data_IF_601239282641
#
_entry.id   IF_601239282641
#
_cell.length_a   1.000
_cell.length_b   1.000
_cell.length_c   1.000
_cell.angle_alpha   90.00
_cell.angle_beta   90.00
_cell.angle_gamma   90.00
#
_symmetry.space_group_name_H-M   'P 1'
#
loop_
_entity.id
_entity.type
_entity.pdbx_description
1 polymer ?
#
# COMPACT_ATOMS: atom_id res chain seq x y z
N UNK A 1 6.46 6.41 -31.13
CA UNK A 1 4.75 5.77 -31.32
C UNK A 1 3.58 6.75 -31.46
N UNK A 2 2.48 7.05 -31.44
CA UNK A 2 1.56 7.88 -31.88
C UNK A 2 0.83 8.40 -30.81
N UNK A 3 0.27 8.77 -29.90
CA UNK A 3 -0.68 9.22 -29.16
C UNK A 3 -1.89 8.44 -28.70
N UNK A 4 -2.30 7.90 -27.95
CA UNK A 4 -3.27 7.08 -27.61
C UNK A 4 -4.38 7.40 -27.28
N UNK A 5 -5.61 7.13 -27.78
CA UNK A 5 -6.89 7.72 -27.14
C UNK A 5 -6.50 6.61 -26.32
N UNK A 6 -8.30 6.61 -25.43
CA UNK A 6 -8.41 5.70 -23.89
C UNK A 6 -8.88 4.80 -24.08
N UNK A 7 -8.69 3.89 -25.32
CA UNK A 7 -9.53 2.90 -25.66
C UNK A 7 -7.76 2.32 -26.12
N UNK A 8 -7.03 2.70 -27.18
CA UNK A 8 -5.87 1.72 -27.62
C UNK A 8 -4.90 2.35 -25.99
N UNK A 9 -4.97 2.94 -25.68
CA UNK A 9 -4.04 2.90 -24.23
C UNK A 9 -4.76 2.28 -23.13
N UNK A 10 -5.73 1.84 -23.21
CA UNK A 10 -6.17 1.22 -22.24
C UNK A 10 -5.81 -0.68 -22.60
N UNK A 11 -5.78 -1.01 -24.02
CA UNK A 11 -5.35 -1.87 -24.51
C UNK A 11 -3.87 -2.37 -24.62
N UNK A 12 -3.14 -1.21 -25.17
CA UNK A 12 -1.83 -0.93 -24.94
C UNK A 12 -1.51 -1.48 -23.20
N UNK A 13 -1.88 -0.51 -22.06
CA UNK A 13 -1.40 -1.15 -20.93
C UNK A 13 -1.77 -2.35 -20.34
N UNK A 14 -2.95 -3.02 -21.08
CA UNK A 14 -3.35 -4.38 -20.19
C UNK A 14 -4.34 -3.76 -19.24
N UNK A 15 -5.10 -3.12 -19.01
CA UNK A 15 -5.96 -2.77 -18.02
C UNK A 15 -7.28 -2.25 -18.53
N UNK A 16 -8.37 -2.47 -17.78
CA UNK A 16 -9.92 -2.15 -17.73
C UNK A 16 -9.60 -0.24 -18.30
N UNK A 17 -10.65 -0.47 -19.21
CA UNK A 17 -10.23 1.51 -19.66
C UNK A 17 -11.26 2.35 -18.26
N UNK A 18 -12.33 1.65 -17.63
CA UNK A 18 -12.88 2.25 -16.32
C UNK A 18 -11.40 2.50 -14.75
N UNK A 19 -10.48 1.72 -15.17
CA UNK A 19 -9.27 1.50 -14.12
C UNK A 19 -8.48 2.58 -15.06
N UNK A 20 -8.37 3.33 -16.15
CA UNK A 20 -7.30 4.15 -16.71
C UNK A 20 -7.89 5.01 -16.30
N UNK A 21 -9.06 5.56 -16.45
CA UNK A 21 -9.96 6.78 -16.00
C UNK A 21 -9.86 6.91 -14.89
N UNK A 22 -9.83 6.19 -13.90
CA UNK A 22 -9.62 6.51 -12.42
C UNK A 22 -7.80 6.93 -12.16
N UNK A 23 -6.94 6.09 -12.89
CA UNK A 23 -5.54 6.34 -12.83
C UNK A 23 -5.10 7.92 -12.97
N UNK A 24 -6.46 8.53 -14.07
CA UNK A 24 -6.29 9.87 -14.71
C UNK A 24 -7.00 10.91 -13.59
N UNK A 25 -8.33 10.48 -13.56
CA UNK A 25 -9.00 11.35 -12.72
C UNK A 25 -8.74 11.79 -11.35
N UNK A 26 -8.32 10.05 -10.62
CA UNK A 26 -8.34 10.67 -8.94
C UNK A 26 -7.07 10.43 -8.74
N UNK A 27 -6.27 9.16 -9.26
CA UNK A 27 -4.84 8.94 -8.79
C UNK A 27 -3.95 10.52 -9.75
N UNK A 28 -4.39 10.76 -10.79
CA UNK A 28 -3.44 11.58 -11.59
C UNK A 28 -2.38 11.61 -11.86
N UNK A 29 -1.91 9.98 -11.79
CA UNK A 29 -0.69 9.77 -12.43
C UNK A 29 -0.34 9.77 -13.73
N UNK A 30 -1.50 10.09 -14.69
CA UNK A 30 -1.13 10.45 -16.44
C UNK A 30 -2.19 11.41 -16.53
N UNK A 31 -1.77 12.05 -17.66
CA UNK A 31 -2.16 13.24 -17.99
C UNK A 31 -3.06 13.57 -18.87
N UNK A 32 -3.81 13.74 -19.85
CA UNK A 32 -4.68 13.88 -21.11
C UNK A 32 -4.70 15.31 -21.81
N UNK A 33 -3.63 15.34 -23.00
CA UNK A 33 -4.40 16.00 -23.95
C UNK A 33 -4.82 16.27 -24.40
N UNK A 34 -5.47 17.45 -25.29
CA UNK A 34 -6.72 18.07 -26.68
C UNK A 34 -5.73 18.07 -27.55
N UNK A 35 -6.02 16.96 -28.86
CA UNK A 35 -5.38 17.20 -29.56
C UNK A 35 -6.42 17.33 -31.04
N UNK A 36 -6.21 18.14 -31.48
CA UNK A 36 -7.72 18.42 -32.36
C UNK A 36 -8.87 18.51 -31.55
N UNK A 37 -9.95 17.50 -31.81
CA UNK A 37 -11.41 17.40 -31.35
C UNK A 37 -11.08 16.10 -30.35
N UNK A 38 -10.30 15.39 -29.83
CA UNK A 38 -9.96 14.60 -29.51
C UNK A 38 -9.19 14.56 -27.89
N UNK A 39 -9.15 14.09 -27.11
CA UNK A 39 -8.62 13.81 -25.74
C UNK A 39 -7.40 12.81 -26.09
N UNK A 40 -6.02 12.88 -25.83
CA UNK A 40 -5.18 11.70 -25.82
C UNK A 40 -4.26 11.65 -24.87
N UNK A 41 -3.39 10.24 -24.79
CA UNK A 41 -2.54 10.28 -23.97
C UNK A 41 -1.30 9.79 -24.86
N UNK A 42 0.37 10.77 -24.11
CA UNK A 42 1.46 11.05 -25.03
C UNK A 42 2.10 9.15 -24.82
N UNK A 43 1.99 8.91 -25.70
CA UNK A 43 2.88 7.56 -25.57
C UNK A 43 4.28 7.01 -24.86
N UNK A 44 4.89 8.55 -24.81
CA UNK A 44 6.32 8.42 -23.70
C UNK A 44 5.42 9.09 -22.73
N UNK A 45 4.80 9.03 -21.91
CA UNK A 45 4.29 9.77 -20.79
C UNK A 45 3.86 8.33 -20.29
N UNK A 46 3.29 7.66 -20.95
CA UNK A 46 2.60 5.92 -20.65
C UNK A 46 3.65 5.08 -20.07
N UNK A 47 4.76 5.23 -21.68
CA UNK A 47 5.93 4.22 -21.42
C UNK A 47 6.64 4.43 -19.79
N UNK A 48 6.71 5.92 -19.54
CA UNK A 48 7.62 6.30 -18.62
C UNK A 48 7.00 5.97 -17.25
N UNK A 49 5.46 5.78 -17.23
CA UNK A 49 4.32 5.57 -16.24
C UNK A 49 4.81 3.99 -16.49
N UNK A 50 4.72 3.46 -17.41
CA UNK A 50 4.37 1.78 -16.61
C UNK A 50 6.10 1.22 -16.16
N UNK A 51 6.97 1.60 -16.90
CA UNK A 51 8.32 1.67 -16.33
C UNK A 51 8.44 1.90 -14.95
N UNK A 52 8.28 2.74 -14.68
CA UNK A 52 8.04 3.77 -12.89
C UNK A 52 7.30 2.93 -12.36
N UNK A 53 6.10 2.18 -12.68
CA UNK A 53 5.31 1.08 -11.63
C UNK A 53 6.40 0.02 -11.79
N UNK A 54 6.39 -0.70 -13.07
CA UNK A 54 7.44 -2.22 -12.57
C UNK A 54 8.45 -1.99 -12.01
N UNK A 55 9.23 -0.85 -11.67
CA UNK A 55 10.03 -0.78 -11.11
C UNK A 55 10.07 -0.59 -9.66
N UNK A 56 8.42 -0.24 -9.01
CA UNK A 56 8.39 -0.31 -8.05
C UNK A 56 7.54 -1.40 -7.80
N UNK A 57 7.42 -2.39 -8.41
CA UNK A 57 6.96 -3.91 -8.28
C UNK A 57 8.14 -4.26 -7.16
N UNK A 58 7.13 -5.29 -6.16
CA UNK A 58 7.97 -6.05 -5.04
C UNK A 58 7.03 -7.10 -4.83
N UNK A 59 7.74 -8.35 -5.19
CA UNK A 59 7.52 -9.85 -4.82
C UNK A 59 7.37 -9.73 -3.82
N UNK A 60 6.00 -10.11 -3.24
CA UNK A 60 5.77 -11.27 -1.96
C UNK A 60 5.47 -12.55 -2.06
N UNK A 61 5.99 -13.58 -1.26
CA UNK A 61 6.17 -14.65 -1.53
C UNK A 61 5.16 -15.02 -0.24
N UNK A 62 4.92 -16.87 0.10
CA UNK A 62 4.36 -17.10 1.03
C UNK A 62 4.54 -17.23 2.39
N UNK A 63 6.00 -16.93 2.43
CA UNK A 63 6.13 -16.69 3.56
C UNK A 63 5.91 -15.18 4.76
N UNK A 64 6.29 -14.40 3.72
CA UNK A 64 5.60 -13.01 3.65
C UNK A 64 4.17 -12.67 4.37
N UNK A 65 3.43 -13.62 3.72
CA UNK A 65 2.43 -13.56 3.60
C UNK A 65 1.59 -14.96 4.99
N UNK A 66 2.39 -15.91 5.26
CA UNK A 66 2.39 -16.43 6.39
C UNK A 66 2.75 -15.52 7.97
N UNK A 67 4.19 -14.51 8.00
CA UNK A 67 4.65 -13.86 8.39
C UNK A 67 3.03 -12.41 8.99
N UNK A 68 2.51 -11.69 7.69
CA UNK A 68 1.59 -11.18 8.13
C UNK A 68 0.76 -11.24 8.69
N UNK A 69 -0.01 -12.35 8.22
CA UNK A 69 -1.07 -13.06 9.08
C UNK A 69 -1.09 -14.01 10.25
N UNK A 70 -0.17 -14.54 10.64
CA UNK A 70 0.34 -14.95 12.07
C UNK A 70 0.03 -13.35 13.13
N UNK A 71 0.71 -12.00 12.34
CA UNK A 71 0.66 -10.83 13.20
C UNK A 71 -0.24 -10.49 13.44
N UNK A 72 -1.50 -10.47 11.85
CA UNK A 72 -2.52 -9.92 12.35
C UNK A 72 -3.72 -10.83 12.96
N UNK A 73 -3.57 -12.32 13.00
CA UNK A 73 -4.01 -12.88 14.14
C UNK A 73 -3.44 -12.57 15.82
N UNK A 74 -2.33 -12.19 16.31
CA UNK A 74 -1.98 -11.78 17.19
C UNK A 74 -2.66 -10.42 17.72
N UNK A 75 -2.76 -9.57 17.01
CA UNK A 75 -3.57 -8.08 16.93
C UNK A 75 -4.37 -8.24 17.09
N UNK A 76 -5.31 -8.79 16.52
CA UNK A 76 -6.67 -9.30 16.66
C UNK A 76 -6.94 -9.68 18.11
N UNK A 77 -6.33 -10.68 18.73
CA UNK A 77 -6.83 -11.32 20.01
C UNK A 77 -5.84 -10.42 20.90
N UNK A 78 -4.78 -9.68 20.68
CA UNK A 78 -4.42 -8.77 22.04
C UNK A 78 -5.27 -7.82 22.41
N UNK A 79 -6.54 -7.90 22.29
CA UNK A 79 -7.52 -6.55 22.64
C UNK A 79 -7.56 -5.18 22.19
N UNK A 80 -6.77 -5.28 21.21
CA UNK A 80 -6.31 -4.28 20.36
C UNK A 80 -8.03 -3.91 19.57
N UNK A 81 -8.47 -4.82 19.56
CA UNK A 81 -9.69 -4.48 18.84
C UNK A 81 -11.08 -3.98 20.04
N UNK A 82 -10.57 -3.84 21.07
CA UNK A 82 -11.59 -3.24 21.45
C UNK A 82 -12.25 -1.89 21.50
N UNK A 83 -11.55 -1.06 20.74
CA UNK A 83 -11.80 0.11 20.09
C UNK A 83 -13.03 0.48 19.21
N UNK A 84 -13.64 -0.61 18.51
CA UNK A 84 -14.64 -0.75 17.65
C UNK A 84 -15.99 -1.12 18.83
N UNK A 85 -16.25 -1.40 19.79
CA UNK A 85 -17.44 -1.66 21.00
C UNK A 85 -18.27 -0.12 20.73
N UNK A 86 -18.21 0.72 20.05
CA UNK A 86 -19.07 1.78 20.37
C UNK A 86 -19.61 2.51 18.94
N UNK A 87 -19.90 1.76 17.80
CA UNK A 87 -20.00 2.23 16.33
C UNK A 87 -20.55 0.64 15.77
N UNK A 88 -21.95 1.28 15.34
CA UNK A 88 -23.05 -0.13 14.52
C UNK A 88 -22.42 -0.97 13.92
N UNK A 89 -20.80 -0.49 13.36
CA UNK A 89 -20.69 -1.93 12.65
C UNK A 89 -19.50 -2.38 13.26
N UNK A 90 -19.98 -3.95 13.98
CA UNK A 90 -18.70 -4.67 14.13
C UNK A 90 -18.46 -5.19 12.75
N UNK A 91 -16.83 -4.84 13.07
CA UNK A 91 -16.11 -5.65 11.38
C UNK A 91 -16.16 -7.61 12.18
N UNK A 92 -16.42 -8.45 11.22
CA UNK A 92 -15.83 -9.56 11.48
C UNK A 92 -14.62 -9.77 11.62
N UNK A 93 -14.23 -11.00 12.60
CA UNK A 93 -12.76 -11.01 12.69
C UNK A 93 -11.90 -11.32 11.20
N UNK A 94 -12.65 -12.04 10.92
CA UNK A 94 -11.94 -12.31 9.08
C UNK A 94 -11.68 -11.14 8.12
N UNK A 95 -12.48 -10.18 8.77
CA UNK A 95 -12.60 -8.66 7.86
C UNK A 95 -11.24 -7.94 8.53
N UNK A 96 -11.47 -7.77 9.97
CA UNK A 96 -9.83 -7.37 10.45
C UNK A 96 -8.69 -7.68 10.21
N UNK A 97 -8.55 -9.43 10.33
CA UNK A 97 -7.41 -9.65 10.25
C UNK A 97 -6.97 -9.89 8.79
N UNK A 98 -7.89 -9.85 8.04
CA UNK A 98 -7.61 -9.50 6.20
C UNK A 98 -7.08 -8.08 6.45
N UNK A 99 -7.54 -7.05 7.03
CA UNK A 99 -7.31 -5.91 6.73
C UNK A 99 -5.43 -5.40 7.57
N UNK A 100 -5.37 -6.51 8.36
CA UNK A 100 -3.72 -6.20 9.36
C UNK A 100 -3.29 -7.28 8.46
N UNK A 101 -3.59 -8.05 8.09
CA UNK A 101 -2.40 -8.78 7.10
C UNK A 101 -2.05 -7.88 5.62
N UNK A 102 -2.90 -7.04 5.29
CA UNK A 102 -2.61 -6.24 4.36
C UNK A 102 -1.75 -5.40 4.45
N UNK A 103 -1.93 -4.15 6.06
CA UNK A 103 -1.40 -3.47 6.69
C UNK A 103 0.52 -4.17 6.59
N UNK A 104 0.50 -5.13 7.45
CA UNK A 104 1.51 -6.09 7.42
C UNK A 104 2.43 -5.73 6.44
N UNK A 105 1.65 -6.56 4.80
CA UNK A 105 1.93 -7.29 3.43
C UNK A 105 3.15 -5.48 2.86
N UNK A 106 2.15 -4.55 3.19
CA UNK A 106 2.77 -3.00 3.12
C UNK A 106 4.06 -3.43 3.38
N UNK A 107 4.08 -3.11 4.81
CA UNK A 107 5.60 -2.66 5.49
C UNK A 107 6.60 -3.63 5.00
N UNK A 108 6.07 -4.95 5.15
CA UNK A 108 6.91 -5.94 4.58
C UNK A 108 7.52 -5.41 2.53
N UNK A 109 6.61 -5.27 2.04
CA UNK A 109 7.19 -4.92 0.74
C UNK A 109 7.76 -3.32 0.43
N UNK A 110 7.53 -2.53 1.70
CA UNK A 110 8.36 -1.17 1.74
C UNK A 110 10.04 -1.93 1.89
N UNK A 111 9.98 -2.43 3.14
CA UNK A 111 11.39 -2.89 3.48
C UNK A 111 11.80 -3.31 2.55
N UNK A 112 11.47 -4.79 1.76
CA UNK A 112 12.20 -5.26 0.37
C UNK A 112 12.32 -4.50 -0.89
N UNK A 113 11.54 -3.51 -0.80
CA UNK A 113 11.82 -2.33 -1.93
C UNK A 113 13.18 -1.58 -1.32
N UNK A 114 13.01 -0.49 -0.59
CA UNK A 114 14.52 0.02 0.17
C UNK A 114 15.55 -1.23 0.04
N UNK A 115 15.20 -2.35 0.81
CA UNK A 115 16.79 -3.25 0.80
C UNK A 115 17.27 -3.36 -0.99
N UNK A 116 16.55 -3.50 -1.42
CA UNK A 116 16.65 -3.95 -2.85
C UNK A 116 17.05 -3.02 -3.63
N UNK A 117 16.66 -1.68 -3.47
CA UNK A 117 16.94 -0.56 -4.22
C UNK A 117 18.29 -0.13 -3.93
N UNK A 118 18.05 0.49 -2.78
CA UNK A 118 18.77 1.33 -2.15
C UNK A 118 20.41 0.67 -0.59
N UNK A 119 20.30 -0.92 -0.66
CA UNK A 119 20.71 -1.41 0.30
C UNK A 119 20.49 -1.12 1.65
N UNK A 120 19.62 -0.83 1.83
CA UNK A 120 19.17 -0.76 3.36
C UNK A 120 18.16 -1.37 3.97
N UNK A 121 18.55 -1.96 5.24
CA UNK A 121 17.71 -2.97 6.01
C UNK A 121 16.65 -2.40 6.99
N UNK A 122 15.34 -2.82 6.75
CA UNK A 122 14.18 -1.65 7.71
C UNK A 122 14.20 -3.01 8.90
N UNK A 123 14.20 -2.82 9.73
CA UNK A 123 13.41 -3.85 10.99
C UNK A 123 12.30 -3.05 11.29
N UNK A 124 11.30 -3.93 11.03
CA UNK A 124 9.61 -3.36 11.58
C UNK A 124 9.46 -4.02 13.15
N UNK A 125 8.42 -3.44 13.70
CA UNK A 125 8.27 -4.08 14.76
C UNK A 125 6.87 -5.31 14.53
N UNK A 126 6.95 -6.31 14.71
CA UNK A 126 5.82 -7.40 15.13
C UNK A 126 5.87 -7.75 16.65
N UNK A 127 6.19 -6.77 17.59
CA UNK A 127 5.69 -7.54 18.95
C UNK A 127 4.51 -6.62 19.29
N UNK A 128 3.58 -7.62 19.95
CA UNK A 128 2.63 -6.62 20.80
C UNK A 128 2.72 -6.53 21.94
N UNK A 129 2.20 -5.46 22.57
CA UNK A 129 2.65 -4.84 23.93
C UNK A 129 1.62 -4.81 24.40
N UNK A 130 0.77 -5.85 25.92
CA UNK A 130 -0.35 -5.53 26.23
C UNK A 130 -0.62 -4.54 26.66
N UNK A 131 0.19 -3.30 26.45
CA UNK A 131 -0.13 -1.96 27.55
C UNK A 131 0.22 -0.53 26.69
N UNK A 132 0.61 -0.39 25.66
CA UNK A 132 1.50 0.47 24.47
C UNK A 132 0.70 0.49 23.49
N UNK A 133 0.02 2.53 23.23
CA UNK A 133 -0.09 2.41 21.59
C UNK A 133 0.85 1.67 20.74
N UNK A 134 0.28 1.33 19.38
CA UNK A 134 0.81 0.64 18.23
C UNK A 134 1.95 1.62 18.14
N UNK A 135 3.46 0.50 17.96
CA UNK A 135 4.33 1.62 17.87
C UNK A 135 4.91 1.89 16.67
N UNK A 136 5.68 2.73 16.11
CA UNK A 136 6.21 2.90 14.63
C UNK A 136 6.11 1.50 13.77
N UNK A 137 5.65 1.75 12.62
CA UNK A 137 6.07 1.24 11.42
C UNK A 137 7.62 0.21 11.37
N UNK A 138 7.79 1.16 11.61
CA UNK A 138 9.77 0.94 11.43
C UNK A 138 10.23 1.14 12.57
N UNK A 139 11.20 0.11 13.15
CA UNK A 139 11.79 0.18 14.53
C UNK A 139 13.52 0.60 14.31
N UNK A 140 13.65 0.08 13.28
CA UNK A 140 15.28 0.24 13.10
C UNK A 140 15.62 0.23 11.70
N UNK A 141 16.83 0.72 11.24
CA UNK A 141 17.30 1.49 9.72
C UNK A 141 18.93 0.43 10.09
N UNK A 142 19.57 -0.43 10.00
CA UNK A 142 20.17 -1.03 9.94
C UNK A 142 21.39 -0.70 8.50
N UNK A 143 22.26 -0.20 8.35
CA UNK A 143 23.41 0.40 7.07
C UNK A 143 24.39 -0.51 7.24
N UNK A 144 25.42 -0.92 6.78
CA UNK A 144 26.49 -2.05 6.77
C UNK A 144 26.84 -2.17 7.83
N UNK A 145 25.87 -3.06 8.62
CA UNK A 145 25.91 -3.92 9.97
C UNK A 145 25.69 -3.11 11.13
N UNK A 146 25.36 -1.64 11.41
CA UNK A 146 24.79 -0.66 12.41
C UNK A 146 23.66 -0.33 12.56
N UNK A 147 22.54 -0.58 12.87
CA UNK A 147 21.42 -0.79 13.36
C UNK A 147 21.30 1.21 14.37
N UNK A 148 20.52 1.56 13.84
CA UNK A 148 20.16 3.11 14.05
C UNK A 148 18.43 3.12 14.29
N UNK A 149 18.01 3.88 15.10
CA UNK A 149 16.47 4.31 15.30
C UNK A 149 16.42 5.18 13.62
N UNK A 150 15.60 5.15 13.49
CA UNK A 150 15.08 5.86 12.15
C UNK A 150 14.98 7.86 12.48
N UNK A 151 15.50 8.33 11.58
CA UNK A 151 15.74 9.71 11.57
C UNK A 151 14.47 10.48 11.36
N UNK A 152 13.12 9.75 11.14
CA UNK A 152 11.79 10.13 10.51
C UNK A 152 11.25 9.03 10.99
N UNK A 153 10.14 9.81 11.90
CA UNK A 153 8.65 8.66 12.01
C UNK A 153 7.95 8.26 10.41
N UNK A 154 7.91 7.17 10.04
CA UNK A 154 7.15 6.64 8.90
C UNK A 154 5.89 5.76 9.14
N UNK A 155 4.64 6.55 8.36
CA UNK A 155 3.96 5.41 8.93
C UNK A 155 3.48 4.69 7.29
N UNK A 156 2.92 3.37 7.12
CA UNK A 156 2.69 2.62 5.64
C UNK A 156 1.19 2.78 5.49
N UNK A 157 1.05 3.35 4.54
CA UNK A 157 -0.49 3.12 4.31
C UNK A 157 -0.70 1.97 3.19
N UNK A 158 -1.88 0.79 3.54
CA UNK A 158 -1.72 -0.07 2.46
C UNK A 158 -3.44 0.42 2.02
N UNK A 159 -3.32 0.11 0.19
CA UNK A 159 -4.34 0.27 -0.32
C UNK A 159 -4.57 -0.88 -1.31
N UNK A 160 -5.74 -1.46 -1.59
CA UNK A 160 -5.93 -2.55 -2.83
C UNK A 160 -5.42 -1.98 -4.18
N UNK A 161 -5.33 -2.30 -5.28
CA UNK A 161 -4.64 -2.78 -6.49
C UNK A 161 -5.22 -1.57 -6.83
N UNK A 162 -6.47 -1.42 -7.00
CA UNK A 162 -6.88 -0.22 -7.54
C UNK A 162 -7.57 1.20 -6.94
N UNK A 163 -6.72 0.92 -5.89
CA UNK A 163 -6.81 2.53 -4.78
C UNK A 163 -6.02 3.72 -5.59
N UNK A 164 -6.50 4.94 -5.48
CA UNK A 164 -5.96 6.05 -6.04
C UNK A 164 -5.21 7.00 -5.53
N UNK A 165 -5.54 6.86 -4.27
CA UNK A 165 -5.41 7.85 -2.78
C UNK A 165 -4.69 7.68 -1.87
N UNK A 166 -4.03 7.76 -1.22
CA UNK A 166 -3.13 7.77 -0.13
C UNK A 166 -4.31 8.60 0.59
N UNK A 167 -4.50 8.05 1.65
CA UNK A 167 -5.85 8.33 2.96
C UNK A 167 -5.52 8.16 4.50
N UNK A 168 -5.74 9.02 5.32
CA UNK A 168 -4.93 9.38 6.48
C UNK A 168 -5.90 10.01 7.31
N UNK A 169 -6.57 8.84 8.40
CA UNK A 169 -7.05 9.69 9.43
C UNK A 169 -6.93 10.76 9.76
N UNK A 170 -7.90 11.53 10.55
CA UNK A 170 -7.31 13.01 11.22
C UNK A 170 -6.58 12.53 12.35
N UNK A 171 -6.90 12.02 13.19
CA UNK A 171 -6.47 11.65 14.49
C UNK A 171 -4.74 11.06 14.21
N UNK A 172 -4.86 10.78 13.62
CA UNK A 172 -3.13 10.19 12.87
C UNK A 172 -2.13 11.48 12.08
N UNK A 173 -2.96 12.29 12.32
CA UNK A 173 -2.36 13.25 11.45
C UNK A 173 -1.89 14.47 12.58
N UNK A 174 -2.96 14.93 13.31
CA UNK A 174 -3.33 16.17 14.59
C UNK A 174 -2.79 15.52 15.71
N UNK A 175 -3.11 14.36 15.81
CA UNK A 175 -2.59 13.53 17.32
C UNK A 175 -1.06 13.73 17.94
N UNK A 176 -0.12 14.60 18.87
CA UNK A 176 0.99 14.73 18.95
C UNK A 176 1.59 13.23 19.06
N UNK A 177 1.13 12.30 20.02
CA UNK A 177 1.81 10.62 19.97
C UNK A 177 2.13 10.26 18.67
N UNK A 178 0.99 10.47 17.58
CA UNK A 178 0.69 9.69 16.49
C UNK A 178 0.97 9.84 15.31
N UNK A 179 1.84 11.23 15.45
CA UNK A 179 2.27 12.12 14.37
C UNK A 179 3.76 11.33 13.40
N UNK A 180 3.37 11.07 12.31
CA UNK A 180 4.19 10.46 11.16
C UNK A 180 4.93 11.85 10.72
N UNK A 181 6.52 11.79 10.57
CA UNK A 181 7.07 12.99 9.83
C UNK A 181 6.75 12.76 8.01
N UNK A 182 6.17 11.42 7.81
CA UNK A 182 5.84 10.49 6.02
C UNK A 182 4.78 10.13 6.15
N UNK A 183 4.40 9.43 5.61
CA UNK A 183 3.38 8.66 4.92
C UNK A 183 4.31 8.13 3.62
N UNK A 184 3.69 6.85 3.78
CA UNK A 184 4.48 5.67 2.19
C UNK A 184 3.13 5.24 2.02
N UNK A 185 2.60 5.46 0.67
CA UNK A 185 1.38 4.84 0.43
C UNK A 185 1.61 2.94 -0.35
N UNK A 186 1.30 1.77 0.01
CA UNK A 186 1.48 0.94 -1.22
C UNK A 186 0.23 0.68 -1.54
N UNK A 187 0.37 0.22 -2.65
CA UNK A 187 -0.97 -1.24 -2.69
C UNK A 187 -0.51 -2.54 -2.90
N UNK A 188 -1.71 -3.02 -1.89
CA UNK A 188 -0.91 -4.69 -2.12
C UNK A 188 -1.87 -5.51 -2.72
N UNK A 189 -1.16 -6.14 -3.98
CA UNK A 189 -2.56 -6.99 -4.73
C UNK A 189 -2.39 -8.50 -4.04
N UNK A 190 -3.17 -8.99 -3.88
CA UNK A 190 -3.42 -10.39 -3.27
C UNK A 190 -5.20 -10.87 -3.60
N UNK A 191 -5.15 -12.03 -3.87
CA UNK A 191 -6.49 -12.72 -4.66
C UNK A 191 -7.59 -12.49 -2.75
N UNK A 192 -9.25 -11.95 -3.22
CA UNK A 192 -9.98 -12.09 -2.17
C UNK A 192 -9.92 -13.50 -0.62
N UNK A 193 -9.71 -14.45 -1.95
CA UNK A 193 -9.59 -16.03 -1.12
C UNK A 193 -8.29 -16.20 -0.82
N UNK A 194 -7.05 -15.43 -0.70
CA UNK A 194 -5.78 -16.09 0.06
C UNK A 194 -5.88 -16.65 1.05
N UNK A 195 -6.58 -16.13 2.14
CA UNK A 195 -6.54 -17.20 3.15
C UNK A 195 -6.61 -18.56 2.81
N UNK A 196 -7.70 -18.90 2.24
CA UNK A 196 -8.32 -20.37 2.14
C UNK A 196 -7.40 -20.64 0.80
N UNK A 197 -6.38 -20.22 0.02
CA UNK A 197 -5.39 -20.53 -0.61
C UNK A 197 -3.77 -21.10 0.59
N UNK A 198 -3.49 -20.36 1.83
CA UNK A 198 -2.94 -20.22 2.67
C UNK A 198 -2.94 -21.44 3.74
N UNK A 199 -4.60 -21.71 3.93
CA UNK A 199 -4.88 -23.05 5.01
C UNK A 199 -5.37 -24.07 4.07
N UNK A 200 -4.73 -24.27 2.26
CA UNK A 200 -5.38 -24.95 1.35
C UNK A 200 -4.63 -26.41 2.18
N UNK A 201 -3.71 -26.72 2.51
CA UNK A 201 -3.27 -27.98 2.82
C UNK A 201 -3.12 -28.87 4.43
N UNK A 202 -4.16 -27.73 5.18
CA UNK A 202 -4.58 -27.99 6.34
C UNK A 202 -5.37 -29.81 6.30
N UNK A 203 -5.22 -30.49 6.90
CA UNK A 203 -5.89 -31.59 6.93
C UNK A 203 -7.17 -32.13 6.61
N UNK A 204 -7.95 -31.28 7.83
CA UNK A 204 -9.48 -30.93 7.20
C UNK A 204 -10.28 -30.20 6.21
N UNK A 205 -9.24 -30.00 5.35
CA UNK A 205 -10.15 -28.91 3.97
C UNK A 205 -9.12 -29.78 2.96
N UNK A 206 -8.05 -30.65 3.15
CA UNK A 206 -7.20 -30.88 2.29
C UNK A 206 -8.11 -31.84 0.64
N UNK A 207 -9.35 -32.61 1.22
CA UNK A 207 -10.16 -33.12 0.31
C UNK A 207 -10.72 -31.75 -0.58
N UNK A 208 -11.04 -30.33 -0.37
CA UNK A 208 -11.51 -29.44 -1.51
C UNK A 208 -10.03 -29.06 -2.23
N UNK A 209 -8.80 -29.67 -1.95
CA UNK A 209 -7.52 -28.82 -2.81
C UNK A 209 -7.87 -28.50 -4.25
N UNK A 210 -8.64 -29.52 -4.97
CA UNK A 210 -9.27 -29.38 -6.52
C UNK A 210 -9.73 -28.04 -6.23
N UNK A 211 -10.69 -27.52 -5.30
CA UNK A 211 -11.51 -26.34 -5.68
C UNK A 211 -11.01 -24.93 -5.11
N UNK A 212 -9.89 -25.30 -4.66
CA UNK A 212 -9.29 -23.81 -4.17
C UNK A 212 -7.79 -23.77 -4.72
N UNK A 213 -7.54 -22.93 -5.65
CA UNK A 213 -6.49 -22.45 -6.15
C UNK A 213 -4.77 -22.48 -5.28
N UNK A 214 -3.62 -23.21 -5.83
CA UNK A 214 -2.91 -22.56 -5.22
C UNK A 214 -2.25 -21.42 -4.84
N UNK A 215 -1.41 -21.20 -4.18
CA UNK A 215 -0.95 -20.19 -3.67
C UNK A 215 0.13 -19.48 -4.55
N UNK A 216 0.64 -18.80 -5.16
CA UNK A 216 1.50 -17.96 -6.33
C UNK A 216 2.16 -17.45 -6.03
N UNK A 217 2.12 -16.86 -4.62
CA UNK A 217 2.66 -15.52 -4.15
C UNK A 217 1.77 -14.44 -4.59
N UNK A 218 2.63 -12.75 -4.34
CA UNK A 218 1.78 -11.80 -5.07
C UNK A 218 2.66 -10.99 -5.64
N UNK A 219 2.29 -9.38 -5.63
CA UNK A 219 3.17 -8.07 -5.65
C UNK A 219 2.33 -7.12 -4.73
N UNK A 220 3.33 -5.97 -4.54
CA UNK A 220 2.79 -5.11 -4.37
C UNK A 220 3.36 -4.05 -4.67
N UNK A 221 2.67 -2.72 -5.12
CA UNK A 221 3.33 -1.26 -5.73
C UNK A 221 3.86 -0.77 -4.70
N UNK A 222 4.83 -0.35 -4.66
CA UNK A 222 5.47 1.28 -3.79
C UNK A 222 4.89 2.18 -4.39
N UNK A 223 3.93 2.76 -4.12
CA UNK A 223 3.29 4.02 -5.05
C UNK A 223 4.06 5.34 -4.89
N UNK A 224 4.68 5.81 -3.54
CA UNK A 224 5.25 6.83 -3.95
C UNK A 224 5.13 7.36 -1.50
N UNK A 225 5.70 8.39 -1.52
CA UNK A 225 5.91 8.97 0.13
C UNK A 225 4.89 9.88 -0.09
N UNK A 226 4.68 10.83 0.87
CA UNK A 226 4.13 11.98 1.23
C UNK A 226 4.69 12.76 2.75
N UNK A 227 5.32 13.69 2.41
CA UNK A 227 5.53 14.19 3.70
C UNK A 227 4.31 14.77 4.47
N UNK A 228 4.08 15.02 5.93
CA UNK A 228 2.61 15.42 6.64
C UNK A 228 2.15 16.72 6.10
N UNK A 229 3.16 17.61 5.40
CA UNK A 229 3.18 18.60 5.54
C UNK A 229 2.16 19.47 3.44
N UNK A 230 2.13 17.95 2.96
CA UNK A 230 2.16 18.33 1.54
C UNK A 230 0.43 17.57 1.50
N UNK A 231 0.02 16.64 2.68
CA UNK A 231 -1.28 16.07 2.50
C UNK A 231 -2.41 17.15 2.77
N UNK A 232 -3.97 16.91 1.91
CA UNK A 232 -4.79 18.04 1.78
C UNK A 232 -5.65 17.12 3.00
N UNK A 233 -6.30 18.22 3.48
CA UNK A 233 -7.47 17.94 4.78
C UNK A 233 -8.66 17.83 3.37
N UNK A 234 -9.62 17.18 3.37
CA UNK A 234 -11.09 17.17 2.82
C UNK A 234 -11.70 15.75 2.78
N UNK A 235 -12.92 15.69 2.66
CA UNK A 235 -13.97 14.86 2.03
C UNK A 235 -13.31 13.76 1.08
N UNK A 236 -13.39 12.35 0.90
CA UNK A 236 -12.60 11.28 -0.11
C UNK A 236 -14.25 10.62 -0.98
N UNK A 237 -14.93 11.39 -1.64
CA UNK A 237 -16.32 11.18 -2.47
C UNK A 237 -15.70 9.82 -3.13
N UNK A 238 -15.37 9.82 -4.02
CA UNK A 238 -13.95 8.89 -4.63
C UNK A 238 -13.32 7.68 -4.26
N UNK A 239 -13.53 7.47 -2.62
CA UNK A 239 -13.64 6.80 -2.26
C UNK A 239 -14.98 6.05 -0.65
N UNK A 240 -15.74 6.79 -1.16
CA UNK A 240 -17.02 6.65 -0.73
C UNK A 240 -17.06 6.92 0.59
N UNK A 241 -16.02 7.84 1.61
CA UNK A 241 -15.61 8.70 2.89
C UNK A 241 -16.58 9.63 2.60
N UNK A 242 -17.33 10.31 3.27
CA UNK A 242 -18.03 11.92 3.60
C UNK A 242 -17.18 12.04 4.67
N UNK A 243 -16.49 11.54 5.37
CA UNK A 243 -15.80 12.56 6.29
C UNK A 243 -14.18 13.40 5.97
N UNK A 244 -13.89 14.16 6.46
CA UNK A 244 -12.61 14.20 6.36
C UNK A 244 -11.61 13.65 6.82
N UNK A 245 -10.76 13.30 5.52
CA UNK A 245 -9.13 12.89 5.79
C UNK A 245 -7.62 13.68 5.62
N UNK A 246 -6.88 13.42 6.19
CA UNK A 246 -5.67 13.89 4.69
C UNK A 246 -5.15 13.08 3.13
N UNK A 247 -5.29 13.46 2.39
CA UNK A 247 -5.21 13.17 1.28
C UNK A 247 -4.02 13.34 0.66
N UNK A 248 -3.49 12.28 -0.24
CA UNK A 248 -2.86 12.55 -1.59
C UNK A 248 -2.75 11.81 -2.75
N UNK A 249 -3.15 12.68 -3.82
CA UNK A 249 -3.21 11.98 -4.70
C UNK A 249 -2.27 11.14 -5.36
N UNK A 250 -2.29 9.62 -5.74
CA UNK A 250 -1.14 8.82 -5.92
C UNK A 250 0.26 9.15 -7.20
N UNK A 251 -0.89 9.78 -8.01
CA UNK A 251 0.57 10.38 -9.18
C UNK A 251 0.95 11.97 -8.71
N UNK A 252 0.21 12.59 -7.51
CA UNK A 252 1.18 13.49 -7.13
C UNK A 252 2.11 13.22 -5.45
N UNK A 253 2.29 12.19 -5.46
CA UNK A 253 3.43 11.69 -4.28
C UNK A 253 4.97 11.92 -4.66
N UNK A 254 5.78 11.80 -3.86
CA UNK A 254 7.41 11.65 -3.96
C UNK A 254 7.13 10.34 -4.49
N UNK A 255 7.73 10.14 -5.61
CA UNK A 255 7.95 8.48 -6.55
C UNK A 255 9.03 8.49 -8.02
N UNK A 256 10.10 9.13 -7.39
CA UNK A 256 10.90 9.25 -8.69
C UNK A 256 12.39 8.42 -7.73
N UNK A 257 13.24 8.01 -8.87
CA UNK A 257 14.17 7.83 -7.83
C UNK A 257 15.36 7.99 -7.25
N UNK A 258 15.02 9.57 -7.40
CA UNK A 258 15.54 10.44 -7.02
C UNK A 258 14.80 10.45 -5.68
N UNK A 259 13.47 10.80 -5.21
CA UNK A 259 12.90 10.98 -4.39
C UNK A 259 12.80 10.13 -3.22
N UNK A 260 13.19 8.51 -3.93
CA UNK A 260 13.28 6.91 -3.22
C UNK A 260 14.75 7.29 -2.54
N UNK A 261 16.21 7.32 -3.04
CA UNK A 261 16.79 7.99 -2.87
C UNK A 261 17.07 9.06 -1.78
N UNK A 262 16.50 9.70 -1.87
CA UNK A 262 16.20 10.57 -0.77
C UNK A 262 15.77 10.24 0.53
N UNK A 263 14.74 10.01 0.32
CA UNK A 263 13.98 9.51 1.68
C UNK A 263 14.84 8.05 2.09
N UNK A 264 15.58 7.04 1.28
CA UNK A 264 16.38 6.28 1.99
C UNK A 264 17.41 6.73 2.46
N UNK A 265 18.25 7.91 2.29
CA UNK A 265 18.86 8.99 3.19
C UNK A 265 18.82 9.03 4.34
N UNK A 266 17.47 10.34 4.37
CA UNK A 266 16.46 10.33 5.31
C UNK A 266 15.92 9.10 6.64
N UNK A 267 15.97 8.01 6.10
CA UNK A 267 15.69 7.11 7.13
C UNK A 267 17.03 7.08 8.18
#
# INVERSE_FOLDING_TARGET
>A
MPNLDLNNASEYIGIKRALLERIIKDGRELERVKEGRKYVLKSEDIDVWKQRKQQRLVGLDKNDFIKAFKFAIEINYAGHTRADFGTARQRSVTQAVENWTQGALAEIALAKFIKQKFNVDIELEYRIFEDSIVGQDIVSVKRRGVANPPRKRISVKSGKENGMMLIVPVNEVERDERVSDSYVFVRVFYPTDFILRLLRDLPDISDKKDKIPEFSGSKAEIVGYCPKGELEKRAVPEAGIEEERYVKPSGKMHNSDVDWQRFANEL
#
